data_IF_428732823852
#
_entry.id   IF_428732823852
#
_cell.length_a   1.000
_cell.length_b   1.000
_cell.length_c   1.000
_cell.angle_alpha   90.00
_cell.angle_beta   90.00
_cell.angle_gamma   90.00
#
_symmetry.space_group_name_H-M   'P 1'
#
loop_
_entity.id
_entity.type
_entity.pdbx_description
1 polymer ?
#
# COMPACT_ATOMS: atom_id res chain seq x y z
N UNK A 1 -11.92 10.00 -30.54
CA UNK A 1 -10.93 9.91 -31.92
C UNK A 1 -9.50 8.92 -31.76
N UNK A 2 -9.48 7.72 -32.48
CA UNK A 2 -8.72 6.83 -32.21
C UNK A 2 -7.40 6.90 -32.86
N UNK A 3 -6.29 7.67 -31.90
CA UNK A 3 -4.96 7.58 -33.15
C UNK A 3 -4.63 6.76 -33.68
N UNK A 4 -4.19 6.58 -34.60
CA UNK A 4 -3.81 5.51 -35.69
C UNK A 4 -1.60 5.97 -35.07
N UNK A 5 -1.79 4.18 -35.29
CA UNK A 5 0.00 3.81 -34.97
C UNK A 5 1.22 4.75 -35.56
N UNK A 6 1.10 5.30 -37.03
CA UNK A 6 1.60 6.31 -37.63
C UNK A 6 2.23 7.34 -36.60
N UNK A 7 0.93 7.93 -35.99
CA UNK A 7 1.12 9.25 -35.27
C UNK A 7 1.98 9.18 -34.02
N UNK A 8 2.21 8.23 -33.42
CA UNK A 8 2.91 8.44 -31.82
C UNK A 8 4.90 8.00 -32.39
N UNK A 9 4.85 7.85 -33.66
CA UNK A 9 6.30 7.57 -34.15
C UNK A 9 6.89 8.77 -34.23
N UNK A 10 6.30 9.74 -34.70
CA UNK A 10 6.54 11.52 -34.66
C UNK A 10 6.66 12.40 -33.66
N UNK A 11 6.17 11.42 -32.31
CA UNK A 11 6.34 12.72 -31.16
C UNK A 11 7.45 12.25 -30.48
N UNK A 12 8.06 13.95 -29.72
CA UNK A 12 9.68 13.60 -29.22
C UNK A 12 9.62 12.72 -27.71
N UNK A 13 10.74 11.91 -27.40
CA UNK A 13 10.58 10.81 -26.24
C UNK A 13 9.97 11.90 -24.83
N UNK A 14 10.39 13.16 -24.71
CA UNK A 14 9.39 13.80 -23.46
C UNK A 14 7.87 13.62 -23.37
N UNK A 15 7.39 13.62 -24.33
CA UNK A 15 5.73 13.39 -24.12
C UNK A 15 5.50 12.03 -23.84
N UNK A 16 6.00 10.75 -24.37
CA UNK A 16 5.65 9.75 -23.91
C UNK A 16 6.11 9.21 -22.64
N UNK A 17 5.96 9.79 -21.26
CA UNK A 17 5.43 9.86 -20.68
C UNK A 17 4.71 9.34 -19.90
N UNK A 18 3.85 7.76 -20.60
CA UNK A 18 2.73 7.37 -20.09
C UNK A 18 2.71 7.19 -18.87
N UNK A 19 2.17 8.50 -17.86
CA UNK A 19 1.75 7.95 -16.25
C UNK A 19 1.07 6.91 -16.19
N UNK A 20 1.68 6.11 -15.01
CA UNK A 20 0.89 4.65 -14.68
C UNK A 20 -0.59 5.00 -14.66
N UNK A 21 -1.43 6.19 -14.45
CA UNK A 21 -2.66 6.15 -14.11
C UNK A 21 -3.34 6.30 -15.63
N UNK A 22 -3.05 6.58 -16.31
CA UNK A 22 -3.35 6.67 -18.06
C UNK A 22 -3.27 5.38 -18.46
N UNK A 23 -2.28 4.42 -18.21
CA UNK A 23 -2.11 3.03 -18.19
C UNK A 23 -3.27 2.24 -17.73
N UNK A 24 -3.73 2.49 -16.36
CA UNK A 24 -4.75 2.15 -16.07
C UNK A 24 -5.84 2.44 -16.27
N UNK A 25 -6.13 3.64 -16.41
CA UNK A 25 -7.57 3.73 -17.56
C UNK A 25 -8.03 3.53 -18.48
N UNK A 26 -6.33 3.15 -19.35
CA UNK A 26 -6.94 2.63 -20.55
C UNK A 26 -7.42 1.00 -20.66
N UNK A 27 -6.31 0.35 -19.68
CA UNK A 27 -6.61 -1.03 -19.43
C UNK A 27 -8.04 -1.15 -18.95
N UNK A 28 -8.32 -0.38 -17.51
CA UNK A 28 -10.06 -0.81 -17.26
C UNK A 28 -10.93 -0.12 -18.22
N UNK A 29 -10.63 0.88 -18.95
CA UNK A 29 -12.01 0.95 -20.23
C UNK A 29 -12.10 -0.04 -21.28
N UNK A 30 -10.85 -0.59 -21.48
CA UNK A 30 -10.55 -1.80 -22.70
C UNK A 30 -11.33 -3.48 -22.06
N UNK A 31 -11.23 -3.32 -21.14
CA UNK A 31 -11.61 -4.34 -20.40
C UNK A 31 -12.68 -4.25 -19.75
N UNK A 32 -13.49 -2.92 -19.97
CA UNK A 32 -15.19 -3.57 -19.03
C UNK A 32 -14.89 -3.51 -17.69
N UNK A 33 -13.78 -3.03 -16.96
CA UNK A 33 -13.62 -3.35 -15.51
C UNK A 33 -13.80 -1.62 -14.90
N UNK A 34 -15.01 -1.69 -13.96
CA UNK A 34 -14.80 -0.73 -13.43
C UNK A 34 -14.22 0.05 -12.36
N UNK A 35 -13.70 1.31 -12.33
CA UNK A 35 -12.40 2.02 -11.93
C UNK A 35 -12.15 2.21 -10.79
N UNK A 36 -12.25 0.97 -10.30
CA UNK A 36 -12.35 0.87 -8.40
C UNK A 36 -11.90 2.20 -7.84
N UNK A 37 -12.15 3.12 -7.32
CA UNK A 37 -11.48 4.56 -6.85
C UNK A 37 -10.67 3.87 -5.69
N UNK A 38 -9.78 4.01 -5.83
CA UNK A 38 -8.34 4.06 -5.14
C UNK A 38 -8.98 4.31 -3.18
N UNK A 39 -9.50 3.47 -2.54
CA UNK A 39 -9.61 4.54 -1.16
C UNK A 39 -8.75 5.44 -0.47
N UNK A 40 -9.64 6.41 -0.73
CA UNK A 40 -8.55 7.42 0.25
C UNK A 40 -9.25 7.00 2.03
N UNK A 41 -8.07 6.91 2.39
CA UNK A 41 -7.77 6.21 3.81
C UNK A 41 -8.03 7.54 4.90
N UNK A 42 -9.24 7.58 5.08
CA UNK A 42 -9.81 9.34 5.88
C UNK A 42 -9.89 8.51 6.97
N UNK A 43 -8.98 8.87 7.45
CA UNK A 43 -9.67 8.79 8.97
C UNK A 43 -8.44 7.87 9.83
N UNK A 44 -7.06 7.66 9.24
CA UNK A 44 -6.58 6.75 10.33
C UNK A 44 -4.93 7.14 9.76
N UNK A 45 -4.12 7.88 11.05
CA UNK A 45 -2.97 7.80 11.05
C UNK A 45 -2.00 6.83 10.90
N UNK A 46 -1.97 6.30 9.30
CA UNK A 46 -1.36 4.99 9.14
C UNK A 46 0.17 5.02 9.86
N UNK A 47 1.23 6.81 10.02
CA UNK A 47 2.32 6.66 10.44
C UNK A 47 2.27 6.23 12.05
N UNK A 48 1.15 6.83 12.73
CA UNK A 48 1.35 6.74 14.32
C UNK A 48 1.06 5.08 14.48
N UNK A 49 0.73 4.58 14.20
CA UNK A 49 0.02 3.12 13.92
C UNK A 49 1.68 2.62 13.29
N UNK A 50 2.16 2.62 12.67
CA UNK A 50 3.48 2.00 12.16
C UNK A 50 4.79 2.21 13.41
N UNK A 51 4.81 3.47 13.78
CA UNK A 51 5.53 3.66 14.76
C UNK A 51 5.55 3.21 15.90
N UNK A 52 3.76 2.62 16.65
CA UNK A 52 3.38 1.53 17.49
C UNK A 52 4.41 0.09 17.14
N UNK A 53 3.89 -0.17 15.70
CA UNK A 53 4.28 -1.63 15.77
C UNK A 53 6.02 -1.87 15.32
N UNK A 54 6.97 -0.55 15.18
CA UNK A 54 8.11 -0.57 15.42
C UNK A 54 8.58 -0.62 16.82
N UNK A 55 8.18 0.07 17.90
CA UNK A 55 8.38 -0.32 19.15
C UNK A 55 7.80 -1.30 19.90
N UNK A 56 6.63 -1.70 19.10
CA UNK A 56 6.66 -3.39 20.15
C UNK A 56 7.76 -4.16 19.24
N UNK A 57 7.64 -4.15 18.21
CA UNK A 57 8.87 -5.18 17.33
C UNK A 57 10.32 -4.73 18.21
N UNK A 58 10.91 -3.97 18.49
CA UNK A 58 11.88 -3.96 19.72
C UNK A 58 11.96 -4.40 20.77
N UNK A 59 10.73 -4.21 21.78
CA UNK A 59 10.25 -5.17 22.83
C UNK A 59 10.13 -6.79 22.72
N UNK A 60 9.63 -7.27 21.39
CA UNK A 60 9.53 -8.20 20.88
C UNK A 60 10.71 -8.79 21.03
N UNK A 61 12.22 -8.51 20.27
CA UNK A 61 13.55 -8.34 20.28
C UNK A 61 14.24 -8.28 21.67
N UNK A 62 13.74 -7.58 22.87
CA UNK A 62 14.49 -7.80 23.68
C UNK A 62 13.84 -9.22 24.46
N UNK A 63 12.76 -9.36 24.55
CA UNK A 63 12.14 -10.63 25.10
C UNK A 63 12.51 -11.77 24.55
N UNK A 64 12.39 -11.96 22.85
CA UNK A 64 13.72 -12.92 22.57
C UNK A 64 15.13 -13.20 23.04
N UNK A 65 15.61 -12.25 23.44
CA UNK A 65 17.14 -12.03 23.72
C UNK A 65 17.13 -12.70 25.46
N UNK A 66 15.75 -11.80 26.31
CA UNK A 66 15.63 -12.39 27.17
C UNK A 66 15.05 -13.85 27.35
N UNK A 67 14.76 -14.15 26.48
CA UNK A 67 14.07 -15.82 26.35
C UNK A 67 12.64 -15.73 27.04
N UNK A 68 11.88 -14.69 27.82
CA UNK A 68 10.61 -14.52 28.22
C UNK A 68 10.00 -15.16 27.28
N UNK A 69 9.12 -15.84 27.08
CA UNK A 69 7.96 -16.25 27.00
C UNK A 69 6.80 -15.33 26.83
N UNK A 70 6.50 -14.99 28.46
CA UNK A 70 5.15 -14.43 28.69
C UNK A 70 5.23 -12.91 27.81
N UNK A 71 6.38 -12.21 28.26
CA UNK A 71 6.82 -10.60 27.39
C UNK A 71 6.67 -11.26 25.77
N UNK A 72 7.60 -12.14 25.04
CA UNK A 72 7.35 -12.40 23.82
C UNK A 72 5.93 -12.67 23.50
N UNK A 73 4.80 -13.23 23.96
CA UNK A 73 3.49 -13.24 23.59
C UNK A 73 2.99 -12.48 23.49
N UNK A 74 2.71 -11.02 24.27
CA UNK A 74 2.50 -9.97 24.47
C UNK A 74 2.83 -9.24 23.56
N UNK A 75 3.92 -9.05 23.10
CA UNK A 75 4.37 -8.45 21.96
C UNK A 75 3.83 -8.93 20.40
N UNK A 76 3.81 -10.09 20.81
CA UNK A 76 3.41 -10.55 19.34
C UNK A 76 1.29 -10.07 19.16
N UNK A 77 1.34 -10.29 20.18
CA UNK A 77 -0.53 -9.91 20.25
C UNK A 77 -0.71 -8.47 19.80
N UNK A 78 0.17 -7.57 20.46
CA UNK A 78 0.16 -6.62 19.74
C UNK A 78 0.43 -6.02 18.72
N UNK A 79 1.09 -6.63 18.31
CA UNK A 79 1.79 -6.62 17.09
C UNK A 79 1.14 -6.72 15.67
N UNK A 80 0.00 -8.00 16.14
CA UNK A 80 -0.79 -8.72 15.50
C UNK A 80 -2.06 -7.61 15.18
N UNK A 81 -2.19 -7.33 16.16
CA UNK A 81 -3.49 -6.35 16.67
C UNK A 81 -3.54 -4.99 15.42
N UNK A 82 -2.35 -4.60 15.99
CA UNK A 82 -2.08 -3.02 15.17
C UNK A 82 -1.90 -3.43 13.39
N UNK A 83 -1.70 -4.70 13.12
CA UNK A 83 -1.59 -5.12 11.60
C UNK A 83 -3.06 -5.11 11.13
N UNK A 84 -3.36 -5.69 11.65
CA UNK A 84 -5.08 -6.10 11.62
C UNK A 84 -6.06 -4.36 11.65
N UNK A 85 -5.84 -3.35 12.60
CA UNK A 85 -6.36 -2.18 12.37
C UNK A 85 -5.83 -1.87 11.12
N UNK A 86 -4.82 -1.19 10.58
CA UNK A 86 -4.09 -1.26 9.51
C UNK A 86 -4.97 -1.69 8.37
N UNK A 87 -4.84 -3.43 8.40
CA UNK A 87 -5.76 -3.80 7.00
C UNK A 87 -7.35 -3.28 7.02
N UNK A 88 -7.97 -2.85 7.98
CA UNK A 88 -9.59 -3.20 7.96
C UNK A 88 -9.35 -1.46 7.38
N UNK A 89 -8.58 -0.41 8.31
CA UNK A 89 -8.50 0.79 7.54
C UNK A 89 -8.21 0.95 6.44
N UNK A 90 -7.31 -0.10 5.38
CA UNK A 90 -7.03 0.38 4.28
C UNK A 90 -7.91 -0.55 3.25
N UNK A 91 -9.07 -1.73 3.66
CA UNK A 91 -10.49 -2.52 3.27
C UNK A 91 -11.18 -1.49 2.99
#
# INVERSE_FOLDING_TARGET
>A
MAHTFPELKKKPLAELRVNKDHLLAAICKALNIDMHVHHEVKGVDKTAIKTKIREWQKKRDEALAAKDRAKLKVALNHIHHFKHELRKAMV
#
